data_IF_876709154995
#
_entry.id   IF_876709154995
#
_cell.length_a   1.000
_cell.length_b   1.000
_cell.length_c   1.000
_cell.angle_alpha   90.00
_cell.angle_beta   90.00
_cell.angle_gamma   90.00
#
_symmetry.space_group_name_H-M   'P 1'
#
loop_
_entity.id
_entity.type
_entity.pdbx_description
1 polymer ?
#
# COMPACT_ATOMS: atom_id res chain seq x y z
N UNK A 1 -73.23 4.82 -14.46
CA UNK A 1 -71.83 4.81 -15.23
C UNK A 1 -72.03 5.48 -16.62
N UNK A 2 -70.96 6.30 -16.33
CA UNK A 2 -70.52 7.29 -17.43
C UNK A 2 -68.92 6.79 -18.43
N UNK A 3 -69.01 7.01 -19.51
CA UNK A 3 -67.82 6.55 -19.83
C UNK A 3 -67.01 7.57 -20.25
N UNK A 4 -65.44 7.04 -19.93
CA UNK A 4 -64.49 7.51 -19.99
C UNK A 4 -63.94 8.16 -21.13
N UNK A 5 -64.82 8.66 -21.89
CA UNK A 5 -64.45 9.62 -23.17
C UNK A 5 -63.99 10.81 -23.35
N UNK A 6 -64.25 11.52 -22.07
CA UNK A 6 -64.23 13.14 -22.50
C UNK A 6 -63.28 13.80 -21.67
N UNK A 7 -62.07 13.27 -21.53
CA UNK A 7 -60.67 13.99 -21.10
C UNK A 7 -59.47 14.53 -21.72
N UNK A 8 -59.44 14.39 -22.43
CA UNK A 8 -57.72 14.42 -24.09
C UNK A 8 -58.90 15.44 -25.15
N UNK A 9 -58.85 16.62 -24.33
CA UNK A 9 -58.94 17.94 -25.21
C UNK A 9 -58.17 19.13 -25.33
N UNK A 10 -56.97 19.47 -24.08
CA UNK A 10 -56.92 20.67 -23.88
C UNK A 10 -55.09 20.68 -23.88
N UNK A 11 -54.22 19.41 -24.68
CA UNK A 11 -52.77 19.57 -24.55
C UNK A 11 -52.36 19.36 -26.15
N UNK A 12 -52.15 20.10 -26.56
CA UNK A 12 -51.46 19.93 -28.52
C UNK A 12 -50.15 19.08 -27.68
N UNK A 13 -49.67 18.63 -29.16
CA UNK A 13 -48.16 17.14 -29.23
C UNK A 13 -47.27 18.00 -28.30
N UNK A 14 -46.71 17.51 -27.18
CA UNK A 14 -45.66 18.31 -26.57
C UNK A 14 -44.11 17.72 -27.59
N UNK A 15 -43.73 18.45 -27.68
CA UNK A 15 -42.36 18.83 -28.62
C UNK A 15 -41.60 17.37 -27.80
N UNK A 16 -40.72 16.86 -29.22
CA UNK A 16 -39.73 15.41 -28.38
C UNK A 16 -39.11 16.22 -27.31
N UNK A 17 -38.79 15.71 -25.71
CA UNK A 17 -37.74 15.84 -25.15
C UNK A 17 -36.63 14.67 -25.04
N UNK A 18 -35.55 15.62 -26.11
CA UNK A 18 -34.51 14.90 -25.83
C UNK A 18 -34.02 14.15 -24.44
N UNK A 19 -33.66 12.80 -24.33
CA UNK A 19 -33.28 12.27 -23.22
C UNK A 19 -31.74 12.94 -22.69
N UNK A 20 -31.73 14.16 -21.57
CA UNK A 20 -30.93 14.55 -21.26
C UNK A 20 -30.29 13.93 -19.72
N UNK A 21 -29.97 12.69 -20.61
CA UNK A 21 -29.33 11.58 -19.27
C UNK A 21 -28.34 12.50 -18.25
N UNK A 22 -28.60 12.57 -17.14
CA UNK A 22 -27.54 13.00 -16.16
C UNK A 22 -26.56 11.91 -16.07
N UNK A 23 -24.77 12.64 -16.40
CA UNK A 23 -23.86 11.30 -16.31
C UNK A 23 -23.80 11.12 -15.21
N UNK A 24 -24.18 10.20 -14.53
CA UNK A 24 -23.93 9.36 -12.68
C UNK A 24 -23.37 8.81 -12.65
N UNK A 25 -21.65 9.96 -12.21
CA UNK A 25 -20.19 9.35 -11.98
C UNK A 25 -20.86 8.57 -11.48
N UNK A 26 -20.02 7.16 -11.53
CA UNK A 26 -20.08 6.11 -10.37
C UNK A 26 -19.83 6.17 -9.65
N UNK A 27 -19.98 5.68 -8.61
CA UNK A 27 -19.67 5.48 -7.19
C UNK A 27 -18.03 5.42 -6.75
N UNK A 28 -17.27 4.20 -8.00
CA UNK A 28 -16.25 3.93 -7.70
C UNK A 28 -15.53 5.38 -8.67
N UNK A 29 -15.79 6.18 -9.34
CA UNK A 29 -15.19 7.19 -10.12
C UNK A 29 -15.23 8.31 -9.04
N UNK A 30 -16.19 8.86 -7.85
CA UNK A 30 -16.16 9.33 -7.12
C UNK A 30 -15.41 9.31 -5.69
N UNK A 31 -14.45 7.86 -5.36
CA UNK A 31 -14.15 7.31 -4.74
C UNK A 31 -12.83 7.67 -5.25
N UNK A 32 -12.39 7.35 -6.34
CA UNK A 32 -11.20 7.42 -6.74
C UNK A 32 -10.80 9.08 -6.82
N UNK A 33 -11.55 9.85 -7.19
CA UNK A 33 -11.52 11.39 -7.17
C UNK A 33 -11.35 11.72 -5.64
N UNK A 34 -11.92 11.17 -4.47
CA UNK A 34 -11.61 11.31 -3.27
C UNK A 34 -9.88 10.88 -2.84
N UNK A 35 -10.18 9.94 -3.28
CA UNK A 35 -8.63 9.24 -2.99
C UNK A 35 -7.40 10.08 -3.14
N UNK A 36 -7.74 10.51 -4.48
CA UNK A 36 -6.43 11.45 -5.62
C UNK A 36 -6.67 13.07 -4.35
N UNK A 37 -7.67 13.25 -4.48
CA UNK A 37 -7.53 14.34 -3.60
C UNK A 37 -6.71 14.47 -2.03
N UNK A 38 -7.40 13.37 -1.22
CA UNK A 38 -6.64 13.12 -0.07
C UNK A 38 -4.67 12.94 -0.37
N UNK A 39 -4.69 12.04 -1.53
CA UNK A 39 -2.98 11.98 -1.49
C UNK A 39 -2.35 13.40 -2.41
N UNK A 40 -3.17 14.15 -2.74
CA UNK A 40 -2.78 15.78 -3.38
C UNK A 40 -2.46 17.01 -1.87
N UNK A 41 -3.64 16.37 -0.72
CA UNK A 41 -3.50 17.12 0.40
C UNK A 41 -2.20 16.44 1.71
N UNK A 42 -2.22 14.92 1.35
CA UNK A 42 -0.79 14.24 1.61
C UNK A 42 0.45 15.12 2.35
N UNK A 43 1.02 16.11 2.75
CA UNK A 43 2.09 16.68 2.60
C UNK A 43 3.17 15.81 3.63
N UNK A 44 4.40 15.42 2.95
CA UNK A 44 5.59 14.53 2.96
C UNK A 44 6.92 15.86 3.39
N UNK A 45 6.91 15.67 4.84
CA UNK A 45 8.69 16.29 5.06
C UNK A 45 9.24 15.00 4.79
N UNK A 46 10.07 15.04 4.21
CA UNK A 46 11.25 14.16 3.41
C UNK A 46 12.22 14.21 4.62
N UNK A 47 12.03 13.53 5.84
CA UNK A 47 13.25 13.90 7.17
C UNK A 47 14.35 12.79 6.53
N UNK A 48 15.36 13.14 6.05
CA UNK A 48 16.02 12.16 5.34
C UNK A 48 17.50 12.79 6.29
N UNK A 49 17.93 11.69 6.51
CA UNK A 49 19.40 12.05 7.23
C UNK A 49 20.44 11.36 6.10
N UNK A 50 20.39 10.46 5.42
CA UNK A 50 21.17 10.21 4.34
C UNK A 50 20.42 8.99 2.97
N UNK A 51 19.97 10.08 2.20
CA UNK A 51 19.13 9.33 1.39
C UNK A 51 20.79 8.49 0.29
N UNK A 52 21.63 8.90 0.48
CA UNK A 52 22.55 8.57 -0.64
C UNK A 52 23.15 6.86 0.06
N UNK A 53 23.50 6.69 1.55
CA UNK A 53 23.53 5.60 2.34
C UNK A 53 22.21 4.16 2.16
N UNK A 54 20.84 4.51 1.74
CA UNK A 54 19.92 3.83 2.17
C UNK A 54 20.22 3.02 0.87
N UNK A 55 19.49 1.83 1.02
CA UNK A 55 19.61 0.57 0.14
C UNK A 55 17.84 0.67 -0.56
N UNK A 56 18.14 1.69 -1.09
CA UNK A 56 16.39 1.64 -1.94
C UNK A 56 16.07 0.24 -2.53
N UNK A 57 16.94 -0.58 -3.38
CA UNK A 57 16.08 -1.75 -3.55
C UNK A 57 15.34 -2.35 -2.76
N UNK A 58 15.81 -2.54 -1.45
CA UNK A 58 14.80 -3.07 -0.51
C UNK A 58 13.42 -2.59 -0.47
N UNK A 59 13.25 -1.67 -0.68
CA UNK A 59 12.15 -1.21 -0.64
C UNK A 59 10.95 -1.99 -2.25
N UNK A 60 12.09 -2.78 -2.97
CA UNK A 60 11.58 -3.32 -4.14
C UNK A 60 11.16 -4.54 -3.98
N UNK A 61 11.74 -4.95 -2.55
CA UNK A 61 11.74 -7.00 -2.40
C UNK A 61 10.05 -7.51 -2.19
N UNK A 62 9.83 -8.51 -3.09
CA UNK A 62 8.63 -8.93 -3.51
C UNK A 62 7.82 -9.66 -2.36
N UNK A 63 6.94 -10.25 -2.09
CA UNK A 63 5.92 -10.16 -1.34
C UNK A 63 6.54 -11.98 -0.95
N UNK A 64 6.68 -12.09 0.21
CA UNK A 64 6.96 -13.55 0.32
C UNK A 64 6.00 -14.81 -0.15
N UNK A 65 6.38 -15.45 -0.99
CA UNK A 65 5.42 -16.90 -1.54
C UNK A 65 4.04 -17.28 -0.65
N UNK A 66 2.88 -16.81 -0.64
CA UNK A 66 1.92 -17.96 -0.31
C UNK A 66 2.04 -18.89 0.93
N UNK A 67 2.73 -20.22 0.89
CA UNK A 67 3.10 -21.34 1.30
C UNK A 67 3.79 -20.63 2.76
N UNK A 68 4.50 -19.66 2.40
CA UNK A 68 5.61 -19.09 3.50
C UNK A 68 4.53 -18.41 4.60
N UNK A 69 3.39 -17.75 4.17
CA UNK A 69 2.85 -16.94 5.33
C UNK A 69 3.04 -17.30 6.33
N UNK A 70 3.19 -16.74 7.44
CA UNK A 70 3.28 -16.78 8.79
C UNK A 70 4.56 -17.64 9.52
N UNK A 71 5.44 -18.55 8.60
CA UNK A 71 6.19 -19.15 8.39
C UNK A 71 7.84 -18.19 8.61
N UNK A 72 7.91 -17.40 9.86
CA UNK A 72 9.11 -16.97 9.99
C UNK A 72 10.43 -17.60 10.50
N UNK A 73 11.15 -17.13 10.11
CA UNK A 73 12.56 -17.87 10.53
C UNK A 73 12.52 -17.70 12.31
N UNK A 74 11.80 -17.15 12.59
CA UNK A 74 12.00 -17.29 14.39
C UNK A 74 10.91 -18.36 14.88
N UNK A 75 10.18 -18.81 13.73
CA UNK A 75 9.35 -20.08 14.52
C UNK A 75 10.60 -21.36 14.37
N UNK A 76 11.24 -20.98 13.54
CA UNK A 76 11.98 -22.11 12.95
C UNK A 76 13.14 -22.41 14.10
N UNK A 77 13.86 -21.14 14.10
CA UNK A 77 15.24 -21.23 14.44
C UNK A 77 15.15 -20.83 16.34
N UNK A 78 14.11 -20.12 16.31
CA UNK A 78 13.47 -19.74 18.05
C UNK A 78 14.00 -18.63 18.80
N UNK A 79 13.92 -18.02 19.51
CA UNK A 79 13.79 -16.83 19.72
C UNK A 79 14.87 -16.36 20.61
N UNK A 80 15.36 -16.40 21.03
CA UNK A 80 16.93 -16.66 21.24
C UNK A 80 17.64 -15.90 19.89
N UNK A 81 17.69 -17.20 19.20
CA UNK A 81 18.50 -16.59 17.91
C UNK A 81 17.79 -15.13 16.99
N UNK A 82 16.48 -15.47 17.25
CA UNK A 82 15.67 -14.41 16.75
C UNK A 82 16.05 -12.71 17.17
N UNK A 83 16.32 -12.43 18.33
CA UNK A 83 16.49 -11.55 19.22
C UNK A 83 18.32 -11.36 18.75
N UNK A 84 18.70 -11.90 18.83
CA UNK A 84 20.55 -11.97 18.81
C UNK A 84 20.57 -11.22 16.82
N UNK A 85 19.92 -11.75 15.82
CA UNK A 85 19.89 -11.79 14.77
C UNK A 85 19.13 -10.05 14.26
N UNK A 86 18.18 -9.66 14.89
CA UNK A 86 17.60 -9.02 14.42
C UNK A 86 18.22 -7.32 15.27
N UNK A 87 18.65 -7.64 16.70
CA UNK A 87 19.70 -6.67 16.84
C UNK A 87 21.16 -6.48 16.53
N UNK A 88 21.64 -7.40 15.89
CA UNK A 88 22.68 -7.03 15.27
C UNK A 88 22.60 -6.56 13.66
N UNK A 89 21.50 -6.60 13.25
CA UNK A 89 20.74 -5.93 12.29
C UNK A 89 20.55 -4.17 12.27
N UNK A 90 20.14 -4.25 13.61
CA UNK A 90 19.63 -3.00 14.29
C UNK A 90 20.68 -1.82 14.32
N UNK A 91 22.40 -2.47 14.75
CA UNK A 91 23.31 -2.32 15.44
C UNK A 91 24.18 -1.76 13.84
N UNK A 92 24.27 -2.89 12.87
CA UNK A 92 25.38 -2.83 11.79
C UNK A 92 24.70 -1.29 10.55
N UNK A 93 23.76 -0.60 11.30
CA UNK A 93 23.56 0.87 10.69
C UNK A 93 23.38 2.03 11.69
N UNK A 94 23.92 1.82 12.78
CA UNK A 94 23.44 2.74 13.94
C UNK A 94 22.25 2.86 14.16
N UNK A 95 21.30 2.08 14.13
CA UNK A 95 20.07 2.14 14.14
C UNK A 95 19.39 3.23 13.06
N UNK A 96 19.92 3.30 11.43
CA UNK A 96 19.23 3.60 10.79
C UNK A 96 18.65 2.82 10.10
N UNK A 97 17.74 2.99 9.33
CA UNK A 97 16.71 2.32 8.70
C UNK A 97 17.34 2.18 7.29
N UNK A 98 17.84 0.59 6.99
CA UNK A 98 18.43 0.27 6.08
C UNK A 98 18.16 0.74 4.48
N UNK A 99 16.61 0.97 4.34
CA UNK A 99 16.03 1.43 2.65
C UNK A 99 16.32 3.13 2.99
N UNK A 100 16.26 3.85 3.95
CA UNK A 100 15.94 5.65 4.14
C UNK A 100 17.05 6.09 4.61
N UNK A 101 17.72 5.74 5.70
CA UNK A 101 18.36 6.37 6.51
C UNK A 101 18.06 6.91 7.31
N UNK A 102 16.68 7.24 7.98
CA UNK A 102 16.35 7.75 9.14
C UNK A 102 16.94 6.91 10.45
N UNK A 103 17.19 7.34 11.17
CA UNK A 103 16.89 6.63 12.48
C UNK A 103 15.88 6.75 13.40
N UNK A 104 16.54 5.65 13.69
CA UNK A 104 15.17 5.21 14.74
C UNK A 104 14.12 6.25 15.62
N UNK A 105 14.75 7.03 16.15
CA UNK A 105 14.34 8.30 16.98
C UNK A 105 13.61 8.96 16.70
N UNK A 106 13.64 9.28 15.15
CA UNK A 106 13.28 9.77 14.10
C UNK A 106 12.17 9.39 13.26
N UNK A 107 12.14 8.01 12.97
CA UNK A 107 11.33 6.88 12.17
C UNK A 107 9.49 7.61 12.45
N UNK A 108 9.39 7.93 11.53
CA UNK A 108 7.35 8.03 11.75
C UNK A 108 6.44 7.07 12.13
N UNK A 109 5.73 7.68 12.92
CA UNK A 109 4.34 6.05 13.22
C UNK A 109 5.36 4.75 14.85
N UNK A 110 6.61 5.11 14.73
CA UNK A 110 7.29 4.05 15.41
C UNK A 110 8.65 4.30 15.99
N UNK A 111 8.67 4.62 17.05
CA UNK A 111 10.42 5.26 17.26
C UNK A 111 11.31 3.97 17.26
N UNK A 112 11.26 3.02 16.81
CA UNK A 112 12.21 1.71 16.72
C UNK A 112 11.87 1.08 15.15
N UNK A 113 13.33 0.06 14.62
CA UNK A 113 12.88 -0.35 13.66
C UNK A 113 12.46 -1.71 13.91
N UNK A 114 11.59 -2.23 12.73
CA UNK A 114 11.28 -3.70 12.37
C UNK A 114 12.45 -4.50 11.87
N UNK A 115 12.68 -5.52 11.79
CA UNK A 115 13.08 -6.62 10.93
C UNK A 115 12.92 -6.74 9.99
N UNK A 116 13.47 -7.07 8.61
CA UNK A 116 12.58 -7.20 7.42
C UNK A 116 13.78 -8.52 6.98
N UNK A 117 13.18 -9.63 6.83
CA UNK A 117 13.78 -10.86 5.74
C UNK A 117 14.26 -11.00 4.59
N UNK A 118 15.52 -11.02 3.79
CA UNK A 118 15.38 -11.18 2.65
C UNK A 118 16.05 -12.59 2.40
N UNK A 119 15.27 -13.19 1.67
CA UNK A 119 15.24 -14.25 0.90
C UNK A 119 15.63 -14.61 -0.57
N UNK A 120 16.51 -15.63 -0.43
CA UNK A 120 16.88 -15.96 -1.87
C UNK A 120 15.96 -17.62 -1.88
N UNK A 121 15.12 -17.13 -3.17
CA UNK A 121 14.35 -18.17 -3.42
C UNK A 121 14.02 -18.80 -4.65
N UNK A 122 14.53 -20.10 -4.95
CA UNK A 122 14.50 -21.41 -5.75
C UNK A 122 13.17 -21.52 -6.78
N UNK A 123 12.50 -20.46 -7.28
CA UNK A 123 10.79 -21.50 -7.37
C UNK A 123 10.89 -22.55 -8.00
N UNK A 124 11.94 -23.40 -8.73
CA UNK A 124 12.44 -24.71 -9.38
C UNK A 124 12.10 -25.28 -8.87
N UNK A 125 12.88 -25.40 -7.84
CA UNK A 125 13.00 -26.17 -6.29
C UNK A 125 12.25 -26.45 -5.36
N UNK A 126 11.69 -25.22 -5.01
CA UNK A 126 10.93 -24.30 -4.06
C UNK A 126 11.46 -24.18 -2.26
N UNK A 127 13.25 -23.88 -2.89
CA UNK A 127 14.06 -23.71 -1.62
C UNK A 127 14.00 -22.69 -1.75
N UNK A 128 14.34 -22.21 -0.45
CA UNK A 128 13.82 -20.66 0.49
C UNK A 128 15.19 -20.28 1.31
N UNK A 129 15.91 -19.44 0.86
CA UNK A 129 17.34 -19.32 1.90
C UNK A 129 17.35 -17.86 2.78
N UNK A 130 17.07 -17.38 3.61
CA UNK A 130 17.63 -16.10 4.56
C UNK A 130 18.97 -16.05 4.46
N UNK A 131 18.94 -14.99 3.71
CA UNK A 131 20.25 -14.39 3.18
C UNK A 131 20.46 -13.36 3.97
N UNK A 132 19.60 -12.74 4.82
CA UNK A 132 20.15 -11.33 5.66
C UNK A 132 18.98 -10.86 6.16
N UNK A 133 19.10 -10.11 7.46
CA UNK A 133 18.17 -9.29 8.55
C UNK A 133 18.48 -7.93 7.70
N UNK A 134 18.07 -6.98 7.50
CA UNK A 134 18.09 -5.82 7.17
C UNK A 134 16.43 -4.87 8.51
N UNK A 135 17.24 -3.99 8.96
CA UNK A 135 16.61 -2.76 9.48
C UNK A 135 15.71 -1.95 9.16
N UNK A 136 14.46 -2.17 9.11
CA UNK A 136 13.55 -1.09 8.37
C UNK A 136 12.81 -0.10 9.39
N UNK A 137 12.79 1.26 9.01
CA UNK A 137 11.68 1.86 9.63
C UNK A 137 10.20 1.25 9.62
N UNK A 138 8.69 2.12 10.26
CA UNK A 138 7.36 1.68 10.24
C UNK A 138 6.94 1.55 8.83
N UNK A 139 7.46 2.92 8.58
CA UNK A 139 6.83 3.21 7.23
C UNK A 139 7.96 2.64 5.80
N UNK A 140 9.35 2.54 5.58
CA UNK A 140 9.31 1.66 4.45
C UNK A 140 9.35 -0.17 4.64
N UNK A 141 8.88 -0.33 6.14
CA UNK A 141 8.94 -2.08 6.21
C UNK A 141 7.68 -2.44 5.30
N UNK A 142 6.45 -1.52 5.93
CA UNK A 142 4.97 -1.26 5.60
C UNK A 142 4.65 -1.17 4.04
N UNK A 143 6.02 -1.00 3.73
CA UNK A 143 5.78 -0.02 2.11
C UNK A 143 6.16 -1.48 1.40
N UNK A 144 7.17 -2.23 1.69
CA UNK A 144 7.26 -3.56 0.95
C UNK A 144 6.11 -4.25 0.90
N UNK A 145 5.29 -4.65 2.31
CA UNK A 145 4.21 -5.06 2.55
C UNK A 145 2.59 -4.25 2.08
N UNK A 146 2.81 -3.63 0.62
CA UNK A 146 1.34 -3.11 0.33
C UNK A 146 0.42 -3.54 0.19
N UNK A 147 0.66 -4.46 -0.56
CA UNK A 147 -0.73 -5.67 -0.56
C UNK A 147 -1.33 -6.45 0.51
N UNK A 148 -0.79 -6.28 1.89
CA UNK A 148 -1.18 -6.94 3.29
C UNK A 148 -1.94 -5.58 3.63
N UNK A 149 -1.44 -3.84 3.62
CA UNK A 149 -1.73 -2.88 3.54
C UNK A 149 -3.14 -2.81 3.26
N UNK A 150 -3.22 -2.96 1.91
CA UNK A 150 -4.22 -2.44 0.96
C UNK A 150 -5.67 -3.14 1.25
N UNK A 151 -5.19 -4.74 1.55
CA UNK A 151 -6.00 -5.64 1.93
C UNK A 151 -6.86 -5.45 3.76
N UNK A 152 -5.77 -4.58 4.26
CA UNK A 152 -6.13 -4.52 5.91
C UNK A 152 -7.11 -2.87 5.69
N UNK A 153 -6.73 -1.88 4.79
CA UNK A 153 -7.79 -0.87 4.41
C UNK A 153 -9.07 -1.20 3.83
N UNK A 154 -8.84 -2.24 2.74
CA UNK A 154 -10.27 -2.43 2.53
C UNK A 154 -11.30 -2.91 3.30
N UNK A 155 -10.74 -3.79 4.39
CA UNK A 155 -11.34 -4.43 5.19
C UNK A 155 -11.77 -3.57 6.40
N UNK A 156 -11.31 -2.05 6.51
CA UNK A 156 -11.76 -0.93 7.18
C UNK A 156 -10.73 -0.88 8.75
N UNK A 157 -9.79 -2.19 8.75
CA UNK A 157 -8.85 -2.41 9.59
C UNK A 157 -7.59 -1.96 9.49
N UNK A 158 -7.30 -0.88 8.84
CA UNK A 158 -6.21 0.22 8.41
C UNK A 158 -6.47 1.18 7.90
N UNK A 159 -5.93 2.63 8.72
CA UNK A 159 -6.20 3.71 8.18
C UNK A 159 -5.77 4.38 6.43
N UNK A 160 -6.56 4.70 5.87
CA UNK A 160 -6.37 5.28 4.46
C UNK A 160 -5.27 6.09 4.53
N UNK A 161 -5.60 7.37 5.36
CA UNK A 161 -4.43 8.45 4.86
C UNK A 161 -3.13 8.31 5.48
N UNK A 162 -3.07 6.72 6.63
CA UNK A 162 -1.44 6.28 6.59
C UNK A 162 -1.28 5.62 5.52
N UNK A 163 -1.93 4.87 4.94
CA UNK A 163 -1.38 3.49 4.05
C UNK A 163 -1.03 4.63 2.58
N UNK A 164 -1.72 5.77 2.24
CA UNK A 164 -1.60 6.72 1.32
C UNK A 164 -0.30 7.28 1.43
N UNK A 165 -0.32 7.98 2.87
CA UNK A 165 1.15 8.72 3.10
C UNK A 165 2.48 7.27 3.13
N UNK A 166 2.76 6.34 3.13
CA UNK A 166 3.33 5.09 3.43
C UNK A 166 3.63 4.69 1.57
N UNK A 167 2.53 5.01 0.62
CA UNK A 167 3.26 4.91 -0.49
C UNK A 167 3.73 5.64 -1.45
N UNK A 168 3.10 7.15 -0.82
CA UNK A 168 3.80 8.53 -1.20
C UNK A 168 5.17 8.35 -0.89
N UNK A 169 5.46 8.49 0.55
CA UNK A 169 7.01 8.31 0.78
C UNK A 169 7.97 7.19 0.04
N UNK A 170 7.27 5.99 -0.01
CA UNK A 170 7.96 4.79 -0.44
C UNK A 170 8.25 5.23 -2.06
N UNK A 171 7.66 5.66 -2.98
CA UNK A 171 7.45 5.96 -4.04
C UNK A 171 8.95 7.55 -3.93
N UNK A 172 8.56 7.75 -3.13
CA UNK A 172 9.69 9.29 -3.14
C UNK A 172 10.63 9.15 -2.72
N UNK A 173 10.92 7.53 -2.00
CA UNK A 173 12.33 7.35 -1.68
C UNK A 173 13.07 6.58 -2.71
N UNK A 174 12.33 5.57 -3.72
CA UNK A 174 12.71 4.64 -5.06
C UNK A 174 13.31 6.09 -6.07
N UNK A 175 12.19 7.29 -6.06
CA UNK A 175 12.50 7.76 -7.72
C UNK A 175 11.73 7.80 -8.65
N UNK A 176 11.96 8.65 -9.34
CA UNK A 176 10.98 8.43 -10.60
C UNK A 176 12.29 7.72 -11.86
N UNK A 177 13.09 7.45 -11.51
CA UNK A 177 14.04 6.41 -12.43
C UNK A 177 13.40 5.18 -12.64
N UNK A 178 13.03 4.50 -11.79
CA UNK A 178 12.45 3.39 -11.52
C UNK A 178 11.13 2.86 -12.47
N UNK A 179 11.44 2.92 -13.23
CA UNK A 179 10.15 1.95 -14.64
C UNK A 179 9.26 0.84 -14.07
N UNK A 180 8.01 1.66 -13.69
CA UNK A 180 7.19 0.80 -13.15
C UNK A 180 7.06 0.53 -11.73
N UNK A 181 6.73 0.96 -10.67
CA UNK A 181 6.66 0.39 -9.20
C UNK A 181 5.46 -0.50 -9.58
N UNK A 182 6.27 -1.87 -8.93
CA UNK A 182 5.34 -3.10 -8.81
C UNK A 182 4.27 -2.59 -7.90
N UNK A 183 3.43 -1.50 -7.78
CA UNK A 183 1.85 -1.65 -7.80
C UNK A 183 1.45 -3.05 -7.55
N UNK A 184 2.12 -3.95 -6.72
CA UNK A 184 0.75 -5.45 -6.32
C UNK A 184 -0.09 -4.85 -6.23
N UNK A 185 -0.83 -3.72 -5.52
CA UNK A 185 -2.09 -3.06 -5.76
C UNK A 185 -2.16 -1.97 -6.23
N UNK A 186 -2.30 -2.29 -7.39
CA UNK A 186 -3.12 -0.96 -7.73
C UNK A 186 -4.35 -0.22 -6.77
N UNK A 187 -3.78 1.15 -6.52
CA UNK A 187 -4.83 1.77 -5.09
C UNK A 187 -6.38 1.99 -5.55
N UNK A 188 -6.53 2.12 -6.87
CA UNK A 188 -7.80 1.91 -7.76
C UNK A 188 -8.03 0.92 -8.06
N UNK A 189 -7.70 -0.23 -7.79
CA UNK A 189 -8.33 -1.74 -7.91
C UNK A 189 -9.25 -1.72 -6.68
N UNK A 190 -10.06 -1.47 -6.43
CA UNK A 190 -10.86 -1.50 -5.01
C UNK A 190 -11.66 -2.71 -5.40
N UNK A 191 -12.03 -3.34 -6.18
CA UNK A 191 -12.95 -4.71 -6.71
C UNK A 191 -12.02 -5.50 -6.78
N UNK A 192 -12.74 -6.46 -5.69
CA UNK A 192 -13.40 -8.19 -5.82
C UNK A 192 -13.31 -8.43 -4.84
N UNK A 193 -14.33 -8.78 -4.21
CA UNK A 193 -15.12 -9.94 -4.00
C UNK A 193 -16.32 -9.54 -2.56
N UNK A 194 -16.98 -8.97 -2.94
CA UNK A 194 -18.36 -8.94 -2.25
C UNK A 194 -19.11 -9.90 -3.27
N UNK A 195 -19.08 -10.96 -3.38
CA UNK A 195 -20.32 -12.04 -3.53
C UNK A 195 -20.70 -12.88 -2.04
#
# INVERSE_FOLDING_TARGET
MIKVSEYYSAFGPAAPIQPRTPKLTTGLELLKKNAERLMESIEIKLEHENLEQGRKELLLHPNIPKPLHSLAPRTIKGQKWWDETRKKAYAAQDYHCHACGIHQSRARYRQWLEAHEIYDINYQTGEVKLIEMAALCHACHNFIHDGRMQTMTQKGKYDLRKYLTILKRGNQIIGSNWKEPFMQANPLNLKSKLI
#
